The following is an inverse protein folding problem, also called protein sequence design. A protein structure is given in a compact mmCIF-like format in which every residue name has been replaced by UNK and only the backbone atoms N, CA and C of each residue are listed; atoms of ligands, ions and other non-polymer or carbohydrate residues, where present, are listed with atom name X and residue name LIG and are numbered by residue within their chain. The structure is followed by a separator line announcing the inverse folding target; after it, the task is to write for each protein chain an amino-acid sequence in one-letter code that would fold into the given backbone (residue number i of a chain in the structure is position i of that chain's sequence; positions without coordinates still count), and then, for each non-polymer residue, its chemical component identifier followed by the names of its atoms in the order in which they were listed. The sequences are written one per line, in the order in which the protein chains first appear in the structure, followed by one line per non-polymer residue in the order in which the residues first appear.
data_IF_365034734704
#
_entry.id   IF_365034734704
#
_cell.length_a   1.000
_cell.length_b   1.000
_cell.length_c   1.000
_cell.angle_alpha   90.00
_cell.angle_beta   90.00
_cell.angle_gamma   90.00
#
_symmetry.space_group_name_H-M   'P 1'
#
loop_
_entity.id
_entity.type
_entity.pdbx_description
1 polymer ?
#
# COMPACT_ATOMS: atom_id res chain seq x y z
N UNK A 1 28.24 36.87 -62.27
CA UNK A 1 27.17 36.74 -62.46
C UNK A 1 27.30 35.14 -61.99
N UNK A 2 27.16 34.98 -60.52
CA UNK A 2 27.13 33.79 -59.71
C UNK A 2 25.71 33.75 -59.41
N UNK A 3 24.98 32.59 -59.55
CA UNK A 3 23.87 32.42 -59.21
C UNK A 3 23.46 30.96 -58.08
N UNK A 4 23.43 31.62 -57.11
CA UNK A 4 23.20 30.90 -55.72
C UNK A 4 22.06 30.15 -55.18
N UNK A 5 21.96 29.13 -55.99
CA UNK A 5 21.10 28.16 -55.53
C UNK A 5 20.92 27.91 -53.74
N UNK A 6 19.99 28.19 -53.16
CA UNK A 6 19.70 28.13 -52.17
C UNK A 6 18.79 26.66 -51.88
N UNK A 7 18.93 25.58 -51.23
CA UNK A 7 18.83 24.13 -51.17
C UNK A 7 17.70 24.45 -50.13
N UNK A 8 16.77 24.27 -50.15
CA UNK A 8 15.93 24.47 -48.51
C UNK A 8 15.71 23.37 -48.22
N UNK A 9 16.50 23.36 -47.24
CA UNK A 9 16.40 21.56 -46.01
C UNK A 9 15.06 21.55 -45.82
N UNK A 10 14.73 20.51 -46.15
CA UNK A 10 13.19 19.92 -45.39
C UNK A 10 13.47 19.29 -44.34
N UNK A 11 13.37 20.24 -42.96
CA UNK A 11 13.16 19.39 -41.43
C UNK A 11 12.32 18.59 -41.75
N UNK A 12 12.46 16.87 -41.71
CA UNK A 12 11.66 15.68 -40.99
C UNK A 12 11.75 16.21 -39.41
N UNK A 13 10.22 16.07 -39.24
CA UNK A 13 9.20 15.70 -38.13
C UNK A 13 10.20 15.24 -37.29
N UNK A 14 10.39 15.73 -35.99
CA UNK A 14 11.82 15.37 -35.04
C UNK A 14 10.94 13.86 -34.65
N UNK A 15 11.60 12.69 -34.34
CA UNK A 15 10.94 11.59 -33.47
C UNK A 15 10.11 11.29 -32.15
N UNK A 16 10.43 12.50 -31.69
CA UNK A 16 9.68 13.37 -30.74
C UNK A 16 7.73 13.50 -30.87
N UNK A 17 7.66 14.62 -31.92
CA UNK A 17 6.21 14.78 -32.61
C UNK A 17 5.51 13.58 -33.09
N UNK A 18 6.19 12.39 -33.61
CA UNK A 18 5.86 11.39 -33.91
C UNK A 18 5.34 10.43 -32.80
N UNK A 19 6.09 10.45 -32.04
CA UNK A 19 5.98 9.27 -30.53
C UNK A 19 4.66 10.08 -29.50
N UNK A 20 4.68 11.78 -29.60
CA UNK A 20 3.76 12.53 -29.06
C UNK A 20 2.04 11.97 -29.87
N UNK A 21 1.74 11.98 -31.24
CA UNK A 21 1.06 11.83 -31.97
C UNK A 21 0.41 10.47 -31.64
N UNK A 22 1.14 9.58 -31.45
CA UNK A 22 1.06 8.17 -31.71
C UNK A 22 0.56 8.07 -29.92
N UNK A 23 0.96 8.62 -29.28
CA UNK A 23 0.28 8.45 -27.50
C UNK A 23 -1.10 8.82 -27.51
N UNK A 24 -1.26 10.26 -28.56
CA UNK A 24 -2.38 11.21 -28.38
C UNK A 24 -3.35 10.34 -28.93
N UNK A 25 -3.18 9.39 -30.18
CA UNK A 25 -4.21 8.29 -31.06
C UNK A 25 -4.25 6.94 -30.32
N UNK A 26 -3.22 6.47 -29.50
CA UNK A 26 -3.48 5.57 -28.86
C UNK A 26 -4.25 6.16 -27.11
N UNK A 27 -4.11 7.06 -26.57
CA UNK A 27 -4.96 7.56 -25.42
C UNK A 27 -6.74 7.80 -26.01
N UNK A 28 -6.56 8.49 -27.09
CA UNK A 28 -8.58 8.19 -27.72
C UNK A 28 -8.67 7.16 -27.57
N UNK A 29 -8.46 5.92 -28.21
CA UNK A 29 -9.41 4.37 -28.50
C UNK A 29 -9.07 3.87 -27.22
N UNK A 30 -8.25 3.85 -25.97
CA UNK A 30 -7.95 2.98 -25.24
C UNK A 30 -8.57 3.53 -23.83
N UNK A 31 -8.82 4.95 -23.73
CA UNK A 31 -9.37 5.98 -22.53
C UNK A 31 -10.84 5.53 -22.26
N UNK A 32 -11.39 5.38 -23.15
CA UNK A 32 -12.75 4.82 -22.87
C UNK A 32 -13.41 3.67 -22.38
N UNK A 33 -12.17 2.27 -22.55
CA UNK A 33 -12.75 1.16 -21.68
C UNK A 33 -11.90 0.79 -20.90
N UNK A 34 -10.97 1.69 -20.50
CA UNK A 34 -9.78 1.32 -19.34
C UNK A 34 -10.55 1.08 -17.79
N UNK A 35 -11.47 1.55 -17.69
CA UNK A 35 -12.15 2.11 -16.33
C UNK A 35 -13.31 0.10 -16.67
N UNK A 36 -13.55 0.00 -17.74
CA UNK A 36 -14.33 -1.66 -17.69
C UNK A 36 -13.06 -2.46 -17.68
N UNK A 37 -11.92 -2.54 -18.35
CA UNK A 37 -10.91 -3.59 -17.83
C UNK A 37 -10.83 -3.63 -16.59
N UNK A 38 -10.25 -2.17 -15.74
CA UNK A 38 -10.24 -2.79 -14.29
C UNK A 38 -11.57 -3.58 -13.73
N UNK A 39 -12.48 -2.94 -13.75
CA UNK A 39 -13.68 -3.89 -13.36
C UNK A 39 -14.01 -5.10 -13.44
N UNK A 40 -13.76 -5.45 -14.86
CA UNK A 40 -13.57 -6.72 -14.89
C UNK A 40 -12.53 -7.82 -14.72
N UNK A 41 -10.96 -6.86 -14.42
CA UNK A 41 -10.01 -7.38 -13.72
C UNK A 41 -10.27 -7.97 -12.29
N UNK A 42 -10.69 -7.00 -11.22
CA UNK A 42 -11.49 -6.88 -9.85
C UNK A 42 -11.79 -7.95 -9.68
N UNK A 43 -13.28 -8.15 -10.69
CA UNK A 43 -14.05 -9.01 -10.41
C UNK A 43 -13.92 -10.80 -10.54
N UNK A 44 -12.85 -10.82 -12.11
CA UNK A 44 -12.95 -12.11 -12.69
C UNK A 44 -13.96 -12.28 -13.37
N UNK A 45 -15.00 -11.90 -13.83
CA UNK A 45 -16.28 -12.29 -14.13
C UNK A 45 -17.05 -11.14 -14.82
N UNK A 46 -16.84 -11.54 -15.78
CA UNK A 46 -17.58 -9.93 -17.02
C UNK A 46 -19.39 -10.00 -16.91
N UNK A 47 -19.95 -10.72 -16.06
CA UNK A 47 -21.59 -10.65 -15.88
C UNK A 47 -21.23 -9.65 -14.77
N UNK A 48 -21.02 -10.47 -13.43
CA UNK A 48 -20.66 -9.27 -12.61
C UNK A 48 -20.61 -8.35 -12.87
N UNK A 49 -18.62 -7.65 -13.54
CA UNK A 49 -18.70 -6.38 -13.41
C UNK A 49 -19.65 -5.84 -14.23
N UNK A 50 -20.32 -6.39 -15.13
CA UNK A 50 -21.61 -6.02 -15.71
C UNK A 50 -22.61 -5.27 -14.89
N UNK A 51 -22.84 -5.98 -14.27
CA UNK A 51 -23.79 -5.37 -13.17
C UNK A 51 -23.42 -4.27 -11.67
N UNK A 52 -22.21 -4.50 -11.50
CA UNK A 52 -21.37 -4.04 -10.76
C UNK A 52 -21.54 -2.33 -11.17
N UNK A 53 -20.81 -2.19 -12.50
CA UNK A 53 -20.89 -1.10 -13.35
C UNK A 53 -22.29 -0.54 -13.91
N UNK A 54 -23.25 -1.54 -13.85
CA UNK A 54 -24.85 -0.92 -14.40
C UNK A 54 -25.01 -0.78 -16.07
N UNK A 55 -23.31 -1.14 -16.83
CA UNK A 55 -23.72 -1.39 -18.41
C UNK A 55 -24.41 -3.04 -18.72
N UNK A 56 -24.76 -3.05 -19.89
CA UNK A 56 -24.87 -4.08 -20.50
C UNK A 56 -23.97 -5.52 -20.79
N UNK A 57 -23.82 -6.31 -20.24
CA UNK A 57 -22.83 -7.44 -20.16
C UNK A 57 -22.23 -7.26 -22.05
N UNK A 58 -23.19 -7.52 -22.90
CA UNK A 58 -23.16 -7.39 -24.36
C UNK A 58 -21.69 -5.80 -24.69
N UNK A 59 -21.36 -4.75 -24.25
CA UNK A 59 -20.95 -4.06 -24.02
C UNK A 59 -19.83 -3.80 -22.96
N UNK A 60 -19.62 -4.47 -21.78
CA UNK A 60 -18.46 -4.67 -21.58
C UNK A 60 -17.30 -5.82 -22.24
N UNK A 61 -18.13 -6.62 -22.80
CA UNK A 61 -17.92 -7.95 -23.59
C UNK A 61 -17.01 -7.00 -24.54
N UNK A 62 -17.87 -6.24 -25.41
CA UNK A 62 -16.97 -6.32 -26.63
C UNK A 62 -16.30 -4.87 -26.37
N UNK A 63 -16.27 -4.73 -25.56
CA UNK A 63 -15.26 -3.33 -24.90
C UNK A 63 -13.68 -4.10 -24.59
N UNK A 64 -13.81 -5.19 -24.05
CA UNK A 64 -12.56 -6.04 -23.97
C UNK A 64 -12.15 -6.29 -24.76
N UNK A 65 -12.63 -7.03 -26.03
CA UNK A 65 -12.11 -7.91 -27.33
C UNK A 65 -12.16 -6.84 -27.98
N UNK A 66 -12.16 -5.67 -28.04
CA UNK A 66 -11.70 -4.74 -28.85
C UNK A 66 -10.38 -3.72 -28.44
N UNK A 67 -10.30 -3.91 -26.69
CA UNK A 67 -9.19 -3.69 -25.96
C UNK A 67 -7.89 -4.26 -26.13
N UNK A 68 -8.42 -5.30 -26.30
CA UNK A 68 -7.27 -6.40 -26.33
C UNK A 68 -6.68 -6.69 -28.04
N UNK A 69 -7.77 -6.15 -29.06
CA UNK A 69 -7.49 -5.96 -30.50
C UNK A 69 -6.77 -4.82 -31.11
N UNK A 70 -6.75 -3.85 -30.19
CA UNK A 70 -6.30 -2.52 -30.10
C UNK A 70 -4.98 -2.24 -29.97
N UNK A 71 -4.31 -3.43 -28.39
CA UNK A 71 -3.32 -3.42 -28.36
C UNK A 71 -2.04 -4.98 -28.35
N UNK A 72 -3.18 -6.08 -29.38
CA UNK A 72 -2.76 -6.74 -30.23
C UNK A 72 -2.22 -7.59 -29.24
N UNK A 73 -2.57 -7.89 -28.34
CA UNK A 73 -2.37 -9.04 -27.25
C UNK A 73 -3.59 -9.14 -25.92
N UNK A 74 -3.75 -10.65 -25.73
CA UNK A 74 -4.83 -10.89 -25.09
C UNK A 74 -4.53 -10.58 -23.17
N UNK A 75 -5.56 -10.09 -22.88
CA UNK A 75 -5.60 -9.47 -21.13
C UNK A 75 -5.99 -10.19 -20.51
N UNK A 76 -6.89 -11.29 -20.91
CA UNK A 76 -8.24 -12.26 -20.35
C UNK A 76 -7.32 -13.17 -20.86
N UNK A 77 -7.66 -14.63 -19.74
CA UNK A 77 -7.90 -16.04 -20.06
C UNK A 77 -9.02 -16.48 -19.59
N UNK A 78 -9.39 -17.08 -20.98
CA UNK A 78 -10.99 -17.35 -20.59
C UNK A 78 -11.18 -19.04 -19.55
N UNK A 79 -12.10 -19.35 -18.79
CA UNK A 79 -12.40 -20.21 -18.25
C UNK A 79 -13.82 -20.49 -18.18
N UNK A 80 -14.20 -21.10 -18.99
CA UNK A 80 -15.83 -21.20 -18.95
C UNK A 80 -16.89 -19.42 -19.08
N UNK A 81 -16.79 -19.53 -17.67
CA UNK A 81 -17.86 -18.26 -17.51
C UNK A 81 -17.15 -17.10 -16.21
N UNK A 82 -15.84 -17.73 -16.24
CA UNK A 82 -15.02 -16.91 -15.46
C UNK A 82 -13.87 -16.45 -16.52
N UNK A 83 -13.36 -15.30 -15.84
CA UNK A 83 -11.73 -14.81 -16.67
C UNK A 83 -10.56 -14.39 -15.91
N UNK A 84 -9.59 -14.84 -15.73
CA UNK A 84 -8.03 -14.06 -15.45
C UNK A 84 -7.38 -13.52 -16.34
N UNK A 85 -6.32 -12.80 -15.01
CA UNK A 85 -5.71 -12.28 -16.29
C UNK A 85 -3.97 -13.09 -16.59
N UNK A 86 -3.61 -12.23 -17.96
CA UNK A 86 -3.10 -12.81 -18.42
C UNK A 86 -1.39 -12.45 -17.76
N UNK A 87 -0.45 -12.33 -18.29
CA UNK A 87 0.56 -11.69 -17.82
C UNK A 87 0.84 -10.29 -18.17
N UNK A 88 0.41 -9.73 -19.57
CA UNK A 88 0.19 -9.51 -20.05
C UNK A 88 -0.74 -7.93 -19.10
N UNK A 89 -2.15 -8.88 -18.75
CA UNK A 89 -3.22 -8.03 -18.60
C UNK A 89 -2.84 -7.54 -16.97
N UNK A 90 -2.10 -8.25 -16.33
CA UNK A 90 -1.48 -8.13 -14.90
C UNK A 90 -0.52 -6.70 -15.11
N UNK A 91 0.41 -7.01 -15.78
CA UNK A 91 1.10 -5.52 -15.83
C UNK A 91 0.39 -4.48 -16.50
N UNK A 92 -0.63 -4.47 -16.94
CA UNK A 92 -1.32 -3.42 -17.93
C UNK A 92 -2.32 -2.77 -17.11
N UNK A 93 -3.05 -3.52 -16.04
CA UNK A 93 -3.72 -3.16 -15.04
C UNK A 93 -2.79 -2.70 -14.07
N UNK A 94 -2.05 -2.76 -13.76
CA UNK A 94 -0.88 -1.68 -12.69
C UNK A 94 -0.79 -0.54 -13.19
N UNK A 95 -0.83 -0.17 -14.91
CA UNK A 95 -0.53 1.28 -15.28
C UNK A 95 -2.24 1.67 -15.53
N UNK A 96 -3.36 1.12 -15.98
CA UNK A 96 -4.91 1.22 -16.06
C UNK A 96 -5.03 1.81 -14.31
N UNK A 97 -4.67 1.46 -12.99
CA UNK A 97 -5.55 1.90 -12.21
C UNK A 97 -4.44 3.23 -11.68
N UNK A 98 -3.25 3.63 -12.37
CA UNK A 98 -3.03 4.46 -11.82
C UNK A 98 -3.25 5.48 -12.59
N UNK A 99 -3.40 5.41 -13.85
CA UNK A 99 -4.09 6.33 -14.63
C UNK A 99 -5.35 6.49 -14.29
N UNK A 100 -6.34 5.91 -14.10
CA UNK A 100 -7.73 5.94 -13.47
C UNK A 100 -7.55 6.57 -11.61
N UNK A 101 -6.72 6.36 -10.91
CA UNK A 101 -6.30 7.35 -10.02
C UNK A 101 -6.03 8.75 -10.40
N UNK A 102 -5.11 9.25 -11.35
CA UNK A 102 -4.74 10.42 -11.50
C UNK A 102 -5.65 11.32 -11.95
N UNK A 103 -7.12 10.79 -12.88
CA UNK A 103 -7.96 11.03 -13.57
C UNK A 103 -9.14 11.20 -12.17
N UNK A 104 -8.99 10.35 -11.34
CA UNK A 104 -10.22 10.40 -10.03
C UNK A 104 -9.43 11.93 -9.49
N UNK A 105 -8.43 11.54 -9.08
CA UNK A 105 -7.54 13.01 -8.26
C UNK A 105 -8.00 13.86 -8.85
N UNK A 106 -7.74 14.47 -9.92
CA UNK A 106 -7.62 15.71 -10.89
C UNK A 106 -9.43 15.86 -10.91
N UNK A 107 -9.69 15.15 -10.75
CA UNK A 107 -11.36 15.41 -10.80
C UNK A 107 -11.92 15.91 -8.93
N UNK A 108 -11.62 15.15 -8.20
CA UNK A 108 -11.51 15.67 -6.59
C UNK A 108 -10.64 17.11 -6.63
N UNK A 109 -9.96 17.05 -7.19
CA UNK A 109 -8.99 18.85 -7.28
C UNK A 109 -10.07 19.92 -7.41
N UNK A 110 -10.67 19.61 -8.81
CA UNK A 110 -11.32 20.97 -9.52
C UNK A 110 -12.67 20.53 -8.31
N UNK A 111 -13.27 19.81 -8.01
CA UNK A 111 -13.90 19.76 -6.70
C UNK A 111 -14.07 20.36 -5.47
N UNK A 112 -12.65 20.26 -4.68
CA UNK A 112 -12.06 20.67 -4.26
C UNK A 112 -11.95 22.39 -3.87
N UNK A 113 -11.17 22.43 -5.24
CA UNK A 113 -11.31 24.00 -5.83
C UNK A 113 -12.48 25.16 -5.24
N UNK A 114 -14.02 23.78 -5.12
CA UNK A 114 -14.68 24.75 -5.47
C UNK A 114 -15.14 25.03 -3.53
N UNK A 115 -14.55 23.76 -2.31
CA UNK A 115 -15.18 23.77 -1.27
C UNK A 115 -13.15 23.39 -0.40
N UNK A 116 -12.76 24.06 -0.32
CA UNK A 116 -11.14 23.78 0.49
C UNK A 116 -11.38 23.08 1.37
N UNK A 117 -12.61 22.81 2.18
CA UNK A 117 -12.84 22.37 3.66
C UNK A 117 -13.71 21.29 3.52
N UNK A 118 -14.01 20.29 2.83
CA UNK A 118 -14.69 19.40 2.19
C UNK A 118 -14.24 18.26 1.68
N UNK A 119 -13.28 18.60 1.24
CA UNK A 119 -12.52 17.39 0.26
C UNK A 119 -12.10 15.37 1.08
N UNK A 120 -11.47 14.76 0.61
CA UNK A 120 -11.08 13.42 0.78
C UNK A 120 -9.94 13.05 0.99
N UNK A 121 -9.47 12.48 1.67
CA UNK A 121 -7.99 11.53 2.04
C UNK A 121 -8.04 10.17 2.01
N UNK A 122 -7.04 9.77 0.90
CA UNK A 122 -7.13 8.14 0.87
C UNK A 122 -5.97 7.77 1.66
N UNK A 123 -6.44 7.30 3.14
CA UNK A 123 -5.07 7.30 3.40
C UNK A 123 -5.35 5.44 4.10
N UNK A 124 -3.84 5.13 3.88
CA UNK A 124 -3.67 3.75 3.56
C UNK A 124 -2.40 3.45 5.15
N UNK A 125 -2.37 2.41 6.03
CA UNK A 125 -1.57 1.91 7.39
C UNK A 125 -1.47 0.48 7.37
N UNK A 126 -0.76 0.30 8.21
CA UNK A 126 -0.44 -1.06 9.07
C UNK A 126 -1.66 -1.66 9.71
N UNK A 127 -2.03 -2.50 9.66
CA UNK A 127 -2.61 -3.90 10.17
C UNK A 127 -2.42 -3.66 11.46
N UNK A 128 -1.26 -3.45 12.33
CA UNK A 128 -0.85 -2.95 13.54
C UNK A 128 -1.17 -1.61 14.30
N UNK A 129 -2.02 -0.52 13.65
CA UNK A 129 -1.85 0.81 13.67
C UNK A 129 -3.46 0.82 13.47
N UNK A 130 -4.48 0.04 13.49
CA UNK A 130 -5.74 0.00 12.73
C UNK A 130 -6.24 -0.14 14.08
N UNK A 131 -5.81 -0.50 15.40
CA UNK A 131 -6.92 -0.40 16.31
C UNK A 131 -6.85 0.77 17.14
N UNK A 132 -5.72 1.68 17.00
CA UNK A 132 -5.23 2.68 18.59
C UNK A 132 -4.83 4.00 17.59
N UNK A 133 -3.44 3.66 17.02
CA UNK A 133 -3.13 4.95 16.09
C UNK A 133 -4.13 5.94 15.09
N UNK A 134 -4.47 5.11 14.54
CA UNK A 134 -4.88 5.78 13.36
C UNK A 134 -6.64 6.34 13.99
N UNK A 135 -7.37 5.94 14.26
CA UNK A 135 -8.29 6.76 14.64
C UNK A 135 -7.82 7.50 15.60
N UNK A 136 -6.77 7.59 16.78
CA UNK A 136 -6.40 8.53 17.25
C UNK A 136 -5.91 10.11 16.66
N UNK A 137 -5.36 9.29 15.73
CA UNK A 137 -5.06 10.58 14.32
C UNK A 137 -5.98 11.36 13.68
N UNK A 138 -7.13 10.47 13.26
CA UNK A 138 -7.99 10.89 12.78
C UNK A 138 -9.27 12.07 13.24
N UNK A 139 -9.01 11.11 14.56
CA UNK A 139 -9.63 12.13 15.65
C UNK A 139 -8.81 13.67 15.73
N UNK A 140 -7.68 13.50 16.15
CA UNK A 140 -7.06 14.57 16.85
C UNK A 140 -6.67 15.84 15.21
N UNK A 141 -7.07 15.25 13.86
CA UNK A 141 -7.03 16.00 12.77
C UNK A 141 -8.78 16.91 12.67
N UNK A 142 -9.39 15.77 12.93
CA UNK A 142 -11.18 16.40 12.51
C UNK A 142 -11.67 17.41 13.57
N UNK A 143 -10.64 17.62 14.65
CA UNK A 143 -10.64 18.43 15.60
C UNK A 143 -10.94 19.90 14.94
N UNK A 144 -9.91 19.86 14.04
CA UNK A 144 -9.54 21.48 13.21
C UNK A 144 -9.94 21.18 11.39
N UNK A 145 -10.53 20.02 11.24
CA UNK A 145 -11.01 20.15 9.87
C UNK A 145 -12.67 19.00 10.23
N UNK A 146 -13.28 19.30 10.67
CA UNK A 146 -14.29 18.46 10.85
C UNK A 146 -14.94 18.29 9.87
N UNK A 147 -15.14 18.10 8.42
CA UNK A 147 -15.44 18.05 7.26
C UNK A 147 -14.75 17.31 6.27
N UNK A 148 -13.36 17.10 6.15
CA UNK A 148 -12.36 16.07 5.81
C UNK A 148 -13.03 14.65 5.86
N UNK A 149 -13.47 13.97 4.88
CA UNK A 149 -13.44 12.73 4.92
C UNK A 149 -12.32 11.66 4.72
N UNK A 150 -12.49 10.89 5.00
CA UNK A 150 -11.04 9.51 4.96
C UNK A 150 -11.71 8.46 4.18
N UNK A 151 -10.99 8.17 3.03
CA UNK A 151 -10.97 6.17 2.70
C UNK A 151 -9.76 5.99 3.20
N UNK A 152 -10.06 5.08 3.98
CA UNK A 152 -9.39 4.37 5.17
C UNK A 152 -8.79 2.58 4.38
N UNK A 153 -7.47 2.48 4.01
CA UNK A 153 -7.21 1.12 3.69
C UNK A 153 -5.90 0.64 4.70
N UNK A 154 -6.22 -0.83 4.85
CA UNK A 154 -6.08 -1.50 5.87
C UNK A 154 -4.87 -2.59 5.08
N UNK A 155 -3.50 -3.04 5.35
CA UNK A 155 -2.85 -3.63 4.01
C UNK A 155 -1.11 -3.71 4.85
N UNK A 156 -0.98 -4.73 4.64
CA UNK A 156 0.43 -4.81 4.98
C UNK A 156 1.72 -3.86 3.57
N UNK A 157 3.08 -3.53 4.13
CA UNK A 157 3.99 -2.43 3.59
C UNK A 157 3.86 -2.40 1.87
N UNK A 158 3.83 -3.22 1.35
CA UNK A 158 4.25 -3.61 0.04
C UNK A 158 3.16 -3.45 -0.61
N UNK A 159 2.15 -3.56 -0.43
CA UNK A 159 0.68 -3.30 -1.32
C UNK A 159 -0.17 -2.32 -0.49
N UNK A 160 0.78 -1.09 -0.15
CA UNK A 160 0.38 -0.20 0.48
C UNK A 160 1.05 0.72 -0.81
N UNK A 161 2.53 0.19 -0.70
CA UNK A 161 3.50 0.90 -1.96
C UNK A 161 2.57 0.75 -3.38
N UNK A 162 2.36 -0.47 -3.60
CA UNK A 162 1.60 -0.57 -4.84
C UNK A 162 0.58 0.54 -5.02
N UNK A 163 0.16 0.61 -4.26
CA UNK A 163 -1.42 1.09 -4.18
C UNK A 163 -0.91 3.16 -4.33
N UNK A 164 -0.02 3.02 -3.33
CA UNK A 164 0.44 5.07 -3.78
C UNK A 164 0.84 5.20 -5.12
N UNK A 165 1.41 4.03 -5.83
CA UNK A 165 1.70 4.10 -7.13
C UNK A 165 0.62 3.88 -8.31
N UNK A 166 -0.79 3.19 -7.77
CA UNK A 166 -1.57 3.08 -8.46
C UNK A 166 -2.44 4.43 -8.50
N UNK A 167 -1.92 5.24 -7.32
CA UNK A 167 -2.84 6.59 -7.54
C UNK A 167 -4.00 6.50 -6.20
N UNK A 168 -4.00 5.18 -5.77
CA UNK A 168 -5.33 4.55 -4.86
C UNK A 168 -5.08 5.01 -3.61
N UNK A 169 -3.69 5.39 -3.03
CA UNK A 169 -3.41 5.75 -1.61
C UNK A 169 -3.32 7.43 -2.02
N UNK A 170 -3.90 8.28 -1.19
CA UNK A 170 -2.11 10.13 -0.90
C UNK A 170 -1.33 9.78 -0.31
N UNK A 171 -1.73 8.71 0.85
CA UNK A 171 -0.35 8.84 1.73
C UNK A 171 -0.41 7.48 2.53
N UNK A 172 -0.19 7.06 3.38
CA UNK A 172 0.14 5.47 3.77
C UNK A 172 1.12 5.44 5.42
N UNK A 173 1.38 5.46 6.27
CA UNK A 173 1.87 4.88 7.27
C UNK A 173 2.36 3.13 7.32
N UNK A 174 3.87 3.11 7.09
CA UNK A 174 4.46 1.95 6.91
C UNK A 174 5.46 1.89 7.45
N UNK A 175 6.13 0.42 7.63
CA UNK A 175 7.08 -0.29 8.32
C UNK A 175 7.65 -1.21 7.82
N UNK A 176 8.74 -1.40 7.56
CA UNK A 176 10.50 -0.47 7.41
C UNK A 176 9.83 0.97 6.76
N UNK A 177 9.92 2.34 6.64
CA UNK A 177 10.54 3.39 5.87
C UNK A 177 11.02 3.40 4.34
N UNK A 178 9.86 3.01 3.71
CA UNK A 178 10.63 2.42 2.04
C UNK A 178 11.94 3.60 1.58
N UNK A 179 12.50 2.90 1.08
CA UNK A 179 13.57 3.80 0.14
C UNK A 179 13.40 3.26 -1.00
N UNK A 180 13.08 4.28 -2.02
CA UNK A 180 12.56 4.08 -3.66
C UNK A 180 12.29 5.12 -3.62
N UNK A 181 12.79 5.45 -5.40
CA UNK A 181 13.21 6.51 -6.02
C UNK A 181 11.84 7.40 -6.59
N UNK A 182 11.14 6.56 -6.51
CA UNK A 182 9.37 7.05 -6.91
C UNK A 182 8.53 7.19 -5.45
N UNK A 183 9.13 7.66 -4.49
CA UNK A 183 8.24 7.33 -2.99
C UNK A 183 9.37 9.15 -2.16
N UNK A 184 8.31 9.57 -1.90
CA UNK A 184 9.01 10.16 -0.62
C UNK A 184 8.47 9.90 0.66
N UNK A 185 9.05 9.62 1.54
CA UNK A 185 8.92 8.81 2.62
C UNK A 185 9.86 9.12 3.95
N UNK A 186 8.91 9.70 4.96
CA UNK A 186 9.45 10.43 6.08
C UNK A 186 9.25 9.33 7.28
N UNK A 187 10.32 9.42 8.05
CA UNK A 187 10.19 8.71 9.13
C UNK A 187 9.75 9.60 10.78
N UNK A 188 8.39 8.97 10.97
CA UNK A 188 7.75 9.42 12.22
C UNK A 188 7.92 9.01 13.39
N UNK A 189 8.06 8.06 13.80
CA UNK A 189 8.68 7.35 15.13
C UNK A 189 8.80 6.17 14.92
N UNK A 190 9.73 5.63 16.33
CA UNK A 190 10.12 4.29 16.48
C UNK A 190 9.45 3.44 17.42
N UNK A 191 8.61 2.53 17.15
CA UNK A 191 8.01 1.26 17.95
C UNK A 191 8.84 0.45 18.76
N UNK A 192 9.07 0.45 19.60
CA UNK A 192 9.80 -0.80 20.55
C UNK A 192 8.73 -2.41 20.43
N UNK A 193 9.68 -3.13 20.00
CA UNK A 193 9.21 -5.09 20.08
C UNK A 193 9.15 -5.27 21.13
N UNK A 194 7.87 -6.61 21.44
CA UNK A 194 8.22 -6.88 23.08
C UNK A 194 8.09 -8.40 22.00
N UNK A 195 9.11 -9.44 22.85
CA UNK A 195 8.69 -10.06 22.95
C UNK A 195 7.42 -11.50 23.62
N UNK A 196 6.61 -11.51 23.18
CA UNK A 196 5.15 -12.26 24.03
C UNK A 196 5.36 -14.12 23.81
N UNK A 197 5.23 -13.88 25.05
CA UNK A 197 5.38 -15.66 25.44
C UNK A 197 3.95 -15.98 26.26
N UNK A 198 3.52 -17.06 26.02
CA UNK A 198 2.39 -17.75 27.02
C UNK A 198 2.60 -17.67 28.10
N UNK A 199 1.91 -16.91 29.35
CA UNK A 199 1.75 -16.54 30.65
C UNK A 199 2.86 -17.90 31.67
N UNK A 200 2.61 -19.24 31.25
CA UNK A 200 3.52 -20.28 31.69
C UNK A 200 4.63 -20.66 31.06
N UNK A 201 4.68 -20.04 30.51
CA UNK A 201 6.27 -19.77 29.72
C UNK A 201 7.34 -19.69 30.68
N UNK A 202 8.39 -20.87 30.53
CA UNK A 202 9.89 -20.15 31.36
C UNK A 202 10.20 -18.91 31.62
N UNK A 203 9.90 -18.22 30.46
CA UNK A 203 10.54 -16.77 30.48
C UNK A 203 9.43 -15.92 31.34
N UNK A 204 8.33 -16.38 31.20
CA UNK A 204 6.71 -15.23 31.96
C UNK A 204 7.29 -14.31 33.44
N UNK A 205 8.49 -14.85 34.31
CA UNK A 205 8.62 -14.18 35.46
C UNK A 205 9.33 -13.23 35.07
N UNK A 206 10.17 -13.13 33.50
CA UNK A 206 11.33 -11.71 33.59
C UNK A 206 10.11 -10.67 33.53
N UNK A 207 11.07 -9.35 33.38
CA UNK A 207 10.41 -8.26 32.72
C UNK A 207 11.51 -7.97 31.08
N UNK A 208 12.50 -8.46 31.69
CA UNK A 208 13.64 -8.51 30.28
C UNK A 208 14.26 -9.41 29.48
N UNK A 209 14.64 -9.74 28.69
CA UNK A 209 14.79 -10.56 28.43
C UNK A 209 16.17 -10.40 26.45
N UNK A 210 17.43 -11.27 26.57
CA UNK A 210 17.87 -11.24 25.78
C UNK A 210 17.23 -12.20 24.30
N UNK A 211 17.04 -11.34 23.24
CA UNK A 211 16.23 -12.57 21.89
C UNK A 211 16.85 -13.74 21.74
N UNK A 212 18.03 -13.83 22.24
CA UNK A 212 19.35 -15.23 22.19
C UNK A 212 18.57 -16.21 22.71
N UNK A 213 18.21 -15.62 24.41
CA UNK A 213 17.33 -16.50 25.04
C UNK A 213 16.12 -17.14 24.67
N UNK A 214 15.87 -16.90 23.67
CA UNK A 214 14.54 -17.77 22.99
C UNK A 214 14.89 -17.88 21.66
N UNK A 215 16.59 -18.80 21.13
CA UNK A 215 16.84 -19.20 20.08
C UNK A 215 16.14 -20.86 19.85
N UNK A 216 15.79 -21.53 21.27
CA UNK A 216 15.69 -22.76 21.68
C UNK A 216 13.85 -22.85 21.00
N UNK A 217 13.18 -21.58 21.13
CA UNK A 217 11.78 -21.54 20.99
C UNK A 217 11.29 -21.54 19.50
N UNK A 218 10.34 -22.05 19.60
CA UNK A 218 8.89 -22.31 18.29
C UNK A 218 8.45 -20.64 18.16
N UNK A 219 8.68 -20.30 16.79
CA UNK A 219 8.11 -18.39 16.47
C UNK A 219 6.80 -18.56 15.75
N UNK A 220 5.72 -18.08 16.29
CA UNK A 220 4.52 -17.64 15.56
C UNK A 220 5.48 -16.36 15.06
N UNK A 221 4.64 -16.17 13.77
CA UNK A 221 4.67 -15.10 13.29
C UNK A 221 4.37 -14.43 12.07
N UNK A 222 4.53 -13.04 11.21
CA UNK A 222 3.70 -12.86 10.32
C UNK A 222 4.70 -13.36 9.08
N UNK A 223 3.42 -13.69 7.71
CA UNK A 223 3.68 -13.95 6.23
C UNK A 223 4.94 -13.70 5.71
N UNK A 224 5.80 -14.29 4.73
CA UNK A 224 6.95 -13.28 3.92
C UNK A 224 6.04 -12.50 3.00
N UNK A 225 7.00 -10.97 3.16
CA UNK A 225 6.21 -10.14 2.32
C UNK A 225 5.65 -9.11 3.51
N UNK A 226 5.26 -9.38 4.87
CA UNK A 226 5.18 -8.53 5.66
C UNK A 226 6.66 -7.95 6.84
N UNK A 227 6.33 -6.33 6.60
CA UNK A 227 7.55 -5.71 7.44
C UNK A 227 8.48 -6.37 8.36
N UNK A 228 7.14 -6.38 9.68
CA UNK A 228 7.56 -6.77 10.83
C UNK A 228 8.09 -8.47 10.24
N UNK A 229 7.42 -8.95 9.90
CA UNK A 229 8.67 -10.89 9.23
C UNK A 229 9.92 -10.34 9.08
N UNK A 230 10.18 -9.23 8.27
CA UNK A 230 11.42 -9.00 7.49
C UNK A 230 12.66 -8.99 9.04
N UNK A 231 11.82 -7.88 9.79
CA UNK A 231 12.09 -7.00 11.03
C UNK A 231 12.99 -8.16 12.10
N UNK A 232 11.73 -9.12 12.58
CA UNK A 232 11.59 -10.60 13.08
C UNK A 232 12.95 -11.36 12.60
N UNK A 233 13.35 -11.87 11.63
CA UNK A 233 14.51 -12.41 11.37
C UNK A 233 15.32 -11.44 10.85
N UNK A 234 15.99 -10.60 10.71
CA UNK A 234 16.63 -9.85 10.90
C UNK A 234 17.42 -9.36 12.38
N UNK A 235 16.19 -9.25 13.53
CA UNK A 235 16.47 -9.47 15.01
C UNK A 235 17.33 -10.41 14.92
N UNK A 236 16.42 -11.76 15.04
CA UNK A 236 16.87 -12.94 15.24
C UNK A 236 18.16 -13.33 14.62
N UNK A 237 18.72 -13.33 13.49
CA UNK A 237 19.84 -12.81 12.47
C UNK A 237 21.26 -12.56 13.50
N UNK A 238 20.43 -11.04 14.18
CA UNK A 238 21.62 -10.46 14.51
C UNK A 238 22.17 -10.89 16.14
N UNK A 239 20.41 -11.64 16.49
CA UNK A 239 20.61 -12.50 17.92
C UNK A 239 21.20 -13.50 18.07
N UNK A 240 21.77 -14.21 16.57
CA UNK A 240 22.89 -15.63 16.84
C UNK A 240 22.04 -16.65 15.93
N UNK A 241 20.75 -16.22 15.64
CA UNK A 241 20.02 -17.92 15.36
C UNK A 241 18.85 -17.55 14.38
N UNK A 242 18.36 -18.57 13.95
CA UNK A 242 17.56 -18.45 13.06
C UNK A 242 16.27 -19.19 13.74
N UNK A 243 15.08 -18.69 13.57
CA UNK A 243 13.95 -18.59 14.11
C UNK A 243 12.90 -20.41 13.55
N UNK A 244 12.39 -21.10 14.34
CA UNK A 244 11.91 -22.10 14.43
C UNK A 244 10.66 -22.18 13.79
N UNK A 245 10.16 -21.59 12.87
CA UNK A 245 8.76 -20.91 12.77
C UNK A 245 7.99 -22.35 12.21
N UNK A 246 6.69 -22.29 13.40
CA UNK A 246 5.61 -23.03 13.09
C UNK A 246 4.11 -22.81 12.92
N UNK A 247 4.74 -21.51 12.69
CA UNK A 247 2.81 -20.96 12.49
C UNK A 247 2.93 -19.37 11.69
N UNK A 248 2.17 -19.06 10.91
CA UNK A 248 2.52 -18.00 9.79
C UNK A 248 0.60 -17.24 10.12
N UNK A 249 1.26 -16.28 9.65
CA UNK A 249 -0.33 -15.43 9.86
C UNK A 249 -0.37 -13.82 9.41
N UNK A 250 -1.47 -13.16 9.41
CA UNK A 250 -1.60 -11.96 8.27
C UNK A 250 -1.78 -10.64 9.27
N UNK A 251 -2.22 -11.07 10.96
CA UNK A 251 -2.62 -9.89 11.90
C UNK A 251 -1.73 -10.46 13.37
N UNK A 252 -1.21 -9.03 13.73
CA UNK A 252 -0.89 -9.16 14.76
C UNK A 252 -1.54 -9.86 16.24
N UNK A 253 -2.55 -9.96 16.09
CA UNK A 253 -3.41 -9.95 17.03
C UNK A 253 -4.00 -11.83 17.14
N UNK A 254 -4.10 -12.20 15.91
CA UNK A 254 -4.20 -13.48 15.32
C UNK A 254 -2.88 -14.22 16.30
N UNK A 255 -2.14 -13.71 15.88
CA UNK A 255 -0.64 -14.12 16.54
C UNK A 255 -0.34 -14.23 17.74
N UNK A 256 -0.86 -13.25 18.33
CA UNK A 256 -0.94 -13.24 20.00
C UNK A 256 -1.76 -14.58 20.55
N UNK A 257 -2.86 -14.52 20.11
CA UNK A 257 -3.62 -15.70 20.34
C UNK A 257 -3.15 -16.63 20.22
N UNK A 258 -2.11 -16.95 19.33
CA UNK A 258 -1.59 -18.13 18.98
C UNK A 258 -1.14 -18.52 20.03
N UNK A 259 0.05 -17.41 20.37
CA UNK A 259 0.95 -17.51 21.79
C UNK A 259 0.35 -17.76 22.89
N UNK A 260 -1.04 -17.02 22.79
CA UNK A 260 -1.88 -17.67 24.53
C UNK A 260 -1.93 -18.74 24.77
N UNK A 261 -2.00 -19.43 23.44
CA UNK A 261 -2.96 -20.63 23.32
C UNK A 261 -1.28 -21.87 23.47
N UNK A 262 -0.19 -21.10 23.91
CA UNK A 262 1.10 -21.79 23.99
C UNK A 262 1.64 -22.50 22.74
N UNK A 263 1.04 -22.17 21.55
CA UNK A 263 1.61 -22.59 20.14
C UNK A 263 2.85 -21.82 19.97
N UNK A 264 3.69 -21.43 20.77
CA UNK A 264 5.02 -20.47 20.49
C UNK A 264 4.85 -19.41 20.96
N UNK A 265 6.03 -18.44 20.81
CA UNK A 265 6.61 -17.03 20.82
C UNK A 265 6.49 -15.94 19.85
N UNK A 266 6.43 -14.89 20.04
CA UNK A 266 6.51 -13.93 19.15
C UNK A 266 6.90 -12.41 19.38
N UNK A 267 7.55 -12.09 18.34
CA UNK A 267 8.20 -10.56 18.59
C UNK A 267 7.07 -9.13 17.81
N UNK A 268 6.69 -8.95 18.34
CA UNK A 268 5.01 -7.91 18.11
C UNK A 268 5.61 -6.94 18.88
N UNK A 269 4.47 -5.42 18.09
CA UNK A 269 4.23 -4.57 18.87
C UNK A 269 3.63 -4.70 19.87
N UNK A 270 3.59 -3.39 20.46
CA UNK A 270 2.83 -3.64 22.20
C UNK A 270 1.19 -3.37 21.57
N UNK A 271 0.08 -4.15 22.47
CA UNK A 271 -1.15 -4.01 22.05
C UNK A 271 -1.88 -2.75 22.37
N UNK A 272 -2.81 -2.98 21.48
CA UNK A 272 -4.02 -1.40 22.45
C UNK A 272 -4.44 -1.69 23.29
N UNK A 273 -4.84 -3.31 23.78
CA UNK A 273 -5.18 -3.89 24.60
C UNK A 273 -4.38 -5.01 25.37
N UNK A 274 -4.40 -4.75 26.32
CA UNK A 274 -3.64 -5.92 27.17
C UNK A 274 -4.61 -7.34 26.65
N UNK A 275 -4.14 -8.58 26.08
CA UNK A 275 -4.54 -9.78 26.17
C UNK A 275 -4.16 -10.32 27.13
N UNK A 276 -5.09 -11.51 27.84
CA UNK A 276 -4.72 -12.40 28.97
C UNK A 276 -4.00 -13.58 28.75
N UNK A 277 -3.37 -14.53 29.22
CA UNK A 277 -2.88 -15.64 28.61
C UNK A 277 -1.35 -15.47 28.05
N UNK A 278 -0.88 -13.92 27.54
CA UNK A 278 0.39 -13.91 27.60
C UNK A 278 0.99 -12.69 28.49
N UNK A 279 2.49 -13.00 28.31
CA UNK A 279 3.50 -11.88 29.10
C UNK A 279 4.43 -11.35 28.03
N UNK A 280 4.39 -9.80 27.83
CA UNK A 280 5.18 -9.35 27.27
C UNK A 280 6.19 -9.16 27.68
N UNK A 281 7.55 -9.16 27.39
CA UNK A 281 8.91 -8.98 27.83
C UNK A 281 9.89 -7.81 26.58
N UNK A 282 10.26 -6.94 27.73
CA UNK A 282 11.02 -5.94 26.90
C UNK A 282 12.77 -6.64 26.61
N UNK A 283 12.52 -6.79 24.61
CA UNK A 283 13.97 -7.05 24.29
C UNK A 283 15.18 -6.20 24.90
N UNK A 284 15.89 -6.75 25.34
CA UNK A 284 17.62 -6.22 25.57
C UNK A 284 18.49 -5.87 24.41
N UNK A 285 18.79 -6.76 23.92
CA UNK A 285 19.64 -7.19 22.74
C UNK A 285 19.25 -7.97 21.67
N UNK A 286 19.28 -8.05 20.74
CA UNK A 286 19.69 -6.66 20.08
C UNK A 286 18.21 -5.94 20.11
N UNK A 287 18.22 -4.71 19.59
CA UNK A 287 17.77 -3.60 20.30
C UNK A 287 16.33 -3.99 18.93
N UNK A 288 15.11 -4.13 20.10
CA UNK A 288 13.58 -4.55 19.19
C UNK A 288 13.46 -3.16 18.87
N UNK A 289 12.79 -3.24 18.27
CA UNK A 289 12.37 -1.70 17.41
C UNK A 289 12.27 -1.61 15.43
N UNK A 290 11.26 -1.05 15.61
CA UNK A 290 10.58 -0.67 14.04
C UNK A 290 10.42 0.69 14.26
N UNK A 291 10.84 1.24 12.85
CA UNK A 291 10.80 2.58 12.18
C UNK A 291 9.05 2.49 11.76
N UNK A 292 8.56 3.75 11.96
CA UNK A 292 7.43 4.00 11.41
C UNK A 292 7.51 5.60 10.64
N UNK A 293 7.37 5.24 9.39
CA UNK A 293 7.23 6.59 8.53
C UNK A 293 5.86 6.63 8.16
N UNK A 294 5.74 7.89 6.86
CA UNK A 294 4.54 8.32 6.44
C UNK A 294 5.18 8.32 4.81
N UNK A 295 4.67 7.45 3.94
CA UNK A 295 4.90 7.73 2.60
C UNK A 295 3.64 8.21 1.36
N UNK A 296 4.62 8.91 0.41
CA UNK A 296 3.30 8.98 -0.78
C UNK A 296 4.44 9.69 -1.67
N UNK A 297 3.64 9.44 -3.06
CA UNK A 297 4.31 9.52 -4.85
C UNK A 297 4.54 10.96 -4.60
N UNK A 298 6.23 10.74 -5.10
CA UNK A 298 6.83 12.11 -5.74
C UNK A 298 6.14 12.66 -6.53
N UNK A 299 6.45 14.15 -6.34
CA UNK A 299 6.07 14.90 -7.92
C UNK A 299 4.57 15.32 -7.92
N UNK A 300 3.31 14.11 -6.93
CA UNK A 300 2.12 14.41 -7.05
C UNK A 300 1.42 15.84 -6.46
N UNK A 301 0.99 16.31 -6.77
CA UNK A 301 0.20 17.23 -6.54
C UNK A 301 -0.88 17.29 -5.24
N UNK A 302 -0.72 17.72 -4.41
CA UNK A 302 -1.73 17.74 -3.15
C UNK A 302 -2.90 18.32 -3.03
N UNK A 303 -4.02 17.32 -3.12
CA UNK A 303 -5.28 18.74 -2.72
C UNK A 303 -4.96 18.98 -1.54
N UNK A 304 -5.72 20.54 -1.32
CA UNK A 304 -5.33 20.67 0.21
C UNK A 304 -6.16 20.26 1.30
N UNK A 305 -6.85 19.37 1.41
CA UNK A 305 -6.96 18.25 2.93
C UNK A 305 -5.93 17.21 2.80
N UNK A 306 -4.88 16.89 1.33
CA UNK A 306 -4.38 16.07 1.86
C UNK A 306 -2.80 16.64 2.25
N UNK A 307 -2.37 17.95 1.60
CA UNK A 307 -1.45 19.07 2.12
C UNK A 307 -1.62 19.29 3.66
N UNK A 308 -3.18 19.44 4.07
CA UNK A 308 -3.39 19.58 5.45
C UNK A 308 -2.84 18.61 6.72
N UNK A 309 -3.49 17.27 6.08
CA UNK A 309 -2.88 16.10 6.94
C UNK A 309 -1.76 15.27 6.51
N UNK A 310 -1.13 15.84 5.51
CA UNK A 310 0.50 15.28 5.62
C UNK A 310 1.71 16.28 6.19
N UNK A 311 0.87 17.74 6.81
CA UNK A 311 1.80 18.33 7.57
C UNK A 311 1.63 17.98 9.04
N UNK A 312 0.22 17.54 9.38
CA UNK A 312 -0.29 17.26 10.09
C UNK A 312 0.39 16.49 11.16
N UNK A 313 0.37 14.87 9.94
CA UNK A 313 1.57 13.64 10.51
C UNK A 313 2.97 14.17 10.73
N UNK A 314 3.45 14.95 10.01
CA UNK A 314 4.82 15.20 9.92
C UNK A 314 5.01 16.50 11.47
N UNK A 315 3.92 16.87 11.63
CA UNK A 315 4.34 17.55 13.36
C UNK A 315 4.08 16.62 14.14
N UNK A 316 3.52 15.57 14.08
CA UNK A 316 3.51 14.16 14.65
C UNK A 316 4.93 13.40 15.42
N UNK A 317 5.98 14.28 15.17
CA UNK A 317 7.49 13.30 14.63
C UNK A 317 7.94 13.23 16.00
N UNK A 318 7.93 11.78 16.60
CA UNK A 318 8.38 11.35 17.63
C UNK A 318 7.09 11.31 19.00
N UNK A 319 5.96 11.73 18.55
CA UNK A 319 5.06 11.59 19.23
C UNK A 319 3.25 10.56 18.43
N UNK A 320 4.07 10.29 17.47
CA UNK A 320 2.23 9.45 16.66
C UNK A 320 2.05 8.22 17.17
N UNK A 321 3.09 7.63 17.82
CA UNK A 321 2.45 6.19 18.73
C UNK A 321 1.69 6.70 20.43
N UNK A 322 0.62 6.08 20.83
CA UNK A 322 0.42 6.31 21.77
C UNK A 322 1.51 6.06 23.08
N UNK A 323 1.52 6.67 23.97
CA UNK A 323 2.62 6.14 25.29
C UNK A 323 1.93 5.04 25.89
#
# INVERSE_FOLDING_TARGET
MVHQQRSEARLSPSSDTEDMADAAEMSRVLAPRLAYFAGVARTEHVTRAAQEMQVPQSTLSRAMVRLEQDLGVDLFARHGRTVSLTPAGRTFLASVERALGEIERAADEVRADADAATGKVAFGFLHTMGAETVPGLIHAFRADHPRVRFSLVQNYGEAMLERLRAGELDLCLTSPVPDAPDLVARRLDEQKLRLVVPADHRLAARRRVRLAEAADETFVTLEPGYGLRRITDDLCKEAGFRPRIAFEGEEAETLRGLVAAGLGVALLPPPAVARPGVVELTVTAPRAAREIGVAWLDGHPDTPPVAAFKKFLLSRRGNLLPN
#
